data_IF_821964247857
#
_entry.id   IF_821964247857
#
_cell.length_a   1.000
_cell.length_b   1.000
_cell.length_c   1.000
_cell.angle_alpha   90.00
_cell.angle_beta   90.00
_cell.angle_gamma   90.00
#
_symmetry.space_group_name_H-M   'P 1'
#
loop_
_entity.id
_entity.type
_entity.pdbx_description
1 polymer ?
#
# COMPACT_ATOMS: atom_id res chain seq x y z
N UNK A 1 18.84 -12.26 -1.70
CA UNK A 1 17.74 -12.53 -2.46
C UNK A 1 17.26 -11.36 -2.12
N UNK A 2 16.74 -10.60 -2.76
CA UNK A 2 15.74 -9.36 -2.56
C UNK A 2 14.39 -9.75 -2.73
N UNK A 3 13.44 -9.48 -1.68
CA UNK A 3 11.89 -10.07 -1.41
C UNK A 3 11.30 -8.43 -0.89
N UNK A 4 10.35 -8.02 -1.79
CA UNK A 4 9.48 -7.26 -1.73
C UNK A 4 7.88 -7.79 -1.52
N UNK A 5 7.62 -7.07 -0.84
CA UNK A 5 5.82 -7.33 -0.53
C UNK A 5 5.45 -5.89 -0.72
N UNK A 6 3.94 -6.03 -1.54
CA UNK A 6 3.62 -4.55 -1.55
C UNK A 6 2.03 -5.49 -0.90
N UNK A 7 1.90 -4.00 0.23
CA UNK A 7 0.23 -4.45 0.92
C UNK A 7 -0.59 -2.70 0.34
N UNK A 8 -2.14 -3.14 0.22
CA UNK A 8 -2.89 -2.13 0.25
C UNK A 8 -4.27 -2.32 0.73
N UNK A 9 -4.05 -1.84 2.22
CA UNK A 9 -5.31 -1.84 2.98
C UNK A 9 -6.31 -1.02 2.70
N UNK A 10 -7.53 -1.07 2.49
CA UNK A 10 -8.71 -0.19 2.85
C UNK A 10 -9.46 -0.32 3.71
N UNK A 11 -8.74 -0.25 4.80
CA UNK A 11 -9.58 0.36 5.79
C UNK A 11 -10.45 1.12 5.72
N UNK A 12 -11.74 0.90 5.87
CA UNK A 12 -12.81 1.79 5.84
C UNK A 12 -13.06 2.81 6.59
N UNK A 13 -12.22 3.98 6.88
CA UNK A 13 -12.81 4.93 7.76
C UNK A 13 -13.31 5.43 6.85
N UNK A 14 -14.35 6.30 7.84
CA UNK A 14 -15.91 6.25 7.65
C UNK A 14 -15.49 8.05 6.95
N UNK A 15 -14.19 8.69 7.58
CA UNK A 15 -13.80 9.85 7.99
C UNK A 15 -13.02 10.52 6.58
N UNK A 16 -12.51 9.59 5.50
CA UNK A 16 -11.53 9.76 4.78
C UNK A 16 -11.92 8.73 3.53
N UNK A 17 -11.92 7.83 3.56
CA UNK A 17 -12.47 7.04 2.48
C UNK A 17 -10.63 6.76 1.70
N UNK A 18 -9.53 6.70 1.94
CA UNK A 18 -8.54 7.02 1.75
C UNK A 18 -7.92 5.29 1.72
N UNK A 19 -7.72 4.79 0.55
CA UNK A 19 -6.11 3.25 1.01
C UNK A 19 -5.20 3.82 1.30
N UNK A 20 -4.91 3.05 2.54
CA UNK A 20 -2.99 3.63 2.80
C UNK A 20 -2.19 2.16 1.87
N UNK A 21 -1.39 2.56 0.65
CA UNK A 21 -0.45 1.14 0.41
C UNK A 21 0.67 1.70 0.94
N UNK A 22 1.14 0.06 1.00
CA UNK A 22 2.87 -0.10 2.18
C UNK A 22 3.21 -0.70 1.04
N UNK A 23 4.69 -0.82 1.03
CA UNK A 23 5.44 -1.73 0.38
C UNK A 23 7.04 -1.93 1.27
N UNK A 24 7.40 -2.97 1.38
CA UNK A 24 8.23 -3.74 2.35
C UNK A 24 9.49 -4.82 1.84
N UNK A 25 10.65 -4.03 1.49
CA UNK A 25 11.95 -4.91 1.00
C UNK A 25 12.91 -5.19 1.84
N UNK A 26 13.21 -6.58 1.90
CA UNK A 26 13.84 -7.12 2.65
C UNK A 26 15.06 -7.83 1.73
N UNK A 27 16.10 -7.69 2.08
CA UNK A 27 17.48 -8.59 1.64
C UNK A 27 18.26 -9.27 3.08
N UNK A 28 18.18 -10.60 2.55
CA UNK A 28 18.85 -12.13 3.29
C UNK A 28 17.96 -11.57 4.29
N UNK A 29 16.78 -11.54 4.78
CA UNK A 29 15.97 -11.41 6.21
C UNK A 29 16.17 -10.04 7.11
N UNK A 30 17.16 -9.04 6.44
CA UNK A 30 17.21 -7.34 6.90
C UNK A 30 15.91 -6.63 5.88
N UNK A 31 14.90 -5.85 6.69
CA UNK A 31 14.43 -4.94 6.30
C UNK A 31 15.01 -3.67 5.75
N UNK A 32 15.53 -3.29 4.45
CA UNK A 32 16.30 -2.49 4.14
C UNK A 32 15.63 -1.10 3.58
N UNK A 33 14.09 -1.54 3.31
CA UNK A 33 13.79 -0.11 2.33
C UNK A 33 11.89 -0.12 3.00
N UNK A 34 11.40 0.50 3.50
CA UNK A 34 10.20 0.35 3.76
C UNK A 34 9.09 2.10 3.27
N UNK A 35 8.13 1.71 2.44
CA UNK A 35 6.99 2.96 2.49
C UNK A 35 5.80 3.07 3.12
N UNK A 36 4.90 3.59 3.70
CA UNK A 36 3.50 3.91 3.51
C UNK A 36 2.54 4.94 3.58
N UNK A 37 2.24 5.13 2.08
CA UNK A 37 1.39 6.08 1.50
C UNK A 37 0.06 5.84 1.89
N UNK A 38 -0.06 7.16 2.69
CA UNK A 38 -1.99 7.24 2.60
C UNK A 38 -2.23 7.62 0.91
N UNK A 39 -2.96 6.87 0.32
CA UNK A 39 -3.25 7.37 -1.04
C UNK A 39 -4.24 8.59 -0.81
N UNK A 40 -3.87 10.11 -1.72
CA UNK A 40 -4.53 11.09 -1.35
C UNK A 40 -5.95 11.20 -2.21
N UNK A 41 -6.46 9.92 -2.75
CA UNK A 41 -7.43 9.67 -4.01
C UNK A 41 -8.31 9.01 -2.56
N UNK A 42 -10.01 9.29 -2.75
CA UNK A 42 -11.02 8.01 -2.23
C UNK A 42 -10.85 7.16 -3.28
N UNK A 43 -10.56 5.96 -2.63
CA UNK A 43 -10.87 4.51 -3.47
C UNK A 43 -12.65 4.03 -2.98
N UNK A 44 -12.79 3.55 -3.64
CA UNK A 44 -14.20 3.05 -3.63
C UNK A 44 -14.19 1.68 -3.75
N UNK A 45 -13.28 0.71 -3.83
CA UNK A 45 -13.47 -0.43 -3.99
C UNK A 45 -11.41 -0.55 -4.02
N UNK A 46 -10.90 -1.91 -3.24
CA UNK A 46 -10.17 -2.62 -3.58
C UNK A 46 -8.99 -2.74 -4.51
N UNK A 47 -9.99 -3.01 -5.61
CA UNK A 47 -9.97 -3.38 -6.85
C UNK A 47 -8.85 -2.00 -7.66
N UNK A 48 -9.73 -0.65 -7.33
CA UNK A 48 -9.70 0.70 -7.53
C UNK A 48 -8.48 0.82 -6.95
N UNK A 49 -7.97 0.60 -5.37
CA UNK A 49 -6.91 1.15 -4.77
C UNK A 49 -5.87 0.32 -5.40
N UNK A 50 -5.98 -0.88 -5.74
CA UNK A 50 -4.79 -1.74 -6.59
C UNK A 50 -4.43 -0.93 -8.13
N UNK A 51 -5.45 -0.58 -8.80
CA UNK A 51 -5.11 0.01 -10.31
C UNK A 51 -4.47 1.70 -10.18
N UNK A 52 -5.12 2.47 -9.05
CA UNK A 52 -4.27 3.23 -8.55
C UNK A 52 -2.83 3.67 -8.43
N UNK A 53 -3.04 2.13 -7.28
CA UNK A 53 -1.49 2.15 -6.96
C UNK A 53 -0.40 1.58 -7.55
N UNK A 54 -0.92 0.69 -8.90
CA UNK A 54 -0.04 0.68 -9.98
C UNK A 54 0.08 1.69 -11.22
N UNK A 55 -0.73 2.43 -10.95
CA UNK A 55 -0.62 3.88 -11.62
C UNK A 55 0.54 4.77 -11.66
#
# INVERSE_FOLDING_TARGET
MLIGYCDTDWDGSADDRKSTSGACFFLENNLISWFSKKQNCVSLSTAEAEYIAAG
#
